data_IF_097116460161
#
_entry.id   IF_097116460161
#
_cell.length_a   1.000
_cell.length_b   1.000
_cell.length_c   1.000
_cell.angle_alpha   90.00
_cell.angle_beta   90.00
_cell.angle_gamma   90.00
#
_symmetry.space_group_name_H-M   'P 1'
#
loop_
_entity.id
_entity.type
_entity.pdbx_description
1 polymer ?
#
# COMPACT_ATOMS: atom_id res chain seq x y z
N UNK A 1 34.74 20.06 10.57
CA UNK A 1 33.71 19.05 11.59
C UNK A 1 32.88 18.42 10.19
N UNK A 2 32.40 17.88 10.19
CA UNK A 2 31.69 16.71 9.11
C UNK A 2 30.26 17.00 10.05
N UNK A 3 29.23 17.81 9.52
CA UNK A 3 27.65 17.25 9.35
C UNK A 3 27.52 15.96 9.09
N UNK A 4 27.08 15.15 10.24
CA UNK A 4 26.31 13.98 10.10
C UNK A 4 24.79 13.98 9.57
N UNK A 5 24.37 13.96 8.05
CA UNK A 5 23.40 14.08 7.76
C UNK A 5 22.26 12.82 8.74
N UNK A 6 21.29 13.92 9.30
CA UNK A 6 20.32 12.64 10.34
C UNK A 6 19.95 12.01 8.95
N UNK A 7 20.07 10.32 10.07
CA UNK A 7 19.69 9.17 9.39
C UNK A 7 18.37 9.37 8.71
N UNK A 8 17.45 8.89 7.84
CA UNK A 8 15.87 8.81 8.03
C UNK A 8 14.97 8.51 8.52
N UNK A 9 15.71 7.56 9.58
CA UNK A 9 15.10 7.08 10.92
C UNK A 9 15.12 8.07 11.77
N UNK A 10 15.98 8.90 12.15
CA UNK A 10 16.34 10.63 12.97
C UNK A 10 15.29 10.71 13.81
N UNK A 11 14.27 11.16 13.13
CA UNK A 11 13.06 11.78 13.18
C UNK A 11 11.43 10.84 13.91
N UNK A 12 11.90 9.51 12.93
CA UNK A 12 10.98 8.75 13.74
C UNK A 12 11.68 8.06 15.47
N UNK A 13 12.61 8.09 15.70
CA UNK A 13 13.21 7.76 16.58
C UNK A 13 13.18 8.55 17.89
N UNK A 14 13.43 9.93 17.04
CA UNK A 14 12.99 10.76 18.05
C UNK A 14 11.57 10.87 18.78
N UNK A 15 10.39 10.62 17.47
CA UNK A 15 9.19 10.95 18.04
C UNK A 15 8.75 9.58 18.65
N UNK A 16 8.97 8.28 18.45
CA UNK A 16 8.90 7.70 19.58
C UNK A 16 9.37 7.46 20.83
N UNK A 17 10.60 8.06 20.62
CA UNK A 17 11.48 8.53 22.10
C UNK A 17 10.47 9.53 23.33
N UNK A 18 9.94 10.33 22.10
CA UNK A 18 9.03 11.63 22.83
C UNK A 18 7.87 11.01 23.23
N UNK A 19 7.22 9.78 23.19
CA UNK A 19 6.27 9.12 23.14
C UNK A 19 6.05 8.08 24.37
N UNK A 20 7.62 7.64 23.96
CA UNK A 20 8.06 6.79 25.10
C UNK A 20 7.89 7.26 26.43
N UNK A 21 8.93 8.35 26.33
CA UNK A 21 8.84 9.84 27.75
C UNK A 21 7.67 10.12 28.55
N UNK A 22 6.09 10.06 27.79
CA UNK A 22 4.80 10.22 27.61
C UNK A 22 3.75 9.42 28.52
N UNK A 23 4.15 8.47 27.97
CA UNK A 23 3.30 6.88 28.22
C UNK A 23 4.28 5.51 29.13
N UNK A 24 5.67 6.15 29.41
CA UNK A 24 6.15 5.83 30.37
C UNK A 24 6.41 3.82 29.90
N UNK A 25 6.01 3.59 28.56
CA UNK A 25 6.09 2.36 28.20
C UNK A 25 7.57 1.78 27.47
N UNK A 26 7.81 0.75 27.49
CA UNK A 26 9.35 0.63 27.19
C UNK A 26 9.70 0.81 25.69
N UNK A 27 10.85 1.69 25.53
CA UNK A 27 10.98 1.89 24.21
C UNK A 27 11.26 0.69 23.32
N UNK A 28 11.82 -0.47 23.35
CA UNK A 28 11.72 -1.91 22.65
C UNK A 28 10.27 -2.35 22.17
N UNK A 29 9.34 -2.26 23.22
CA UNK A 29 7.65 -2.88 22.87
C UNK A 29 7.61 -2.40 22.11
N UNK A 30 7.63 -0.36 22.41
CA UNK A 30 6.97 0.69 21.70
C UNK A 30 7.22 0.52 19.81
N UNK A 31 8.04 0.49 19.55
CA UNK A 31 9.36 0.02 18.48
C UNK A 31 8.73 -1.51 17.96
N UNK A 32 8.72 -2.31 18.44
CA UNK A 32 7.92 -3.47 17.90
C UNK A 32 6.28 -3.18 17.42
N UNK A 33 5.31 -2.68 18.40
CA UNK A 33 4.14 -2.54 18.02
C UNK A 33 4.11 -1.13 17.12
N UNK A 34 5.10 -0.45 17.05
CA UNK A 34 4.67 0.38 15.51
C UNK A 34 5.50 -0.24 14.05
N UNK A 35 6.66 -1.19 14.63
CA UNK A 35 7.01 -2.37 13.20
C UNK A 35 5.25 -2.86 13.23
N UNK A 36 4.66 -3.22 13.65
CA UNK A 36 3.58 -4.70 13.59
C UNK A 36 2.74 -3.48 12.81
N UNK A 37 2.28 -2.84 13.42
CA UNK A 37 0.97 -1.95 13.38
C UNK A 37 0.96 -1.34 11.67
N UNK A 38 2.48 -0.94 11.78
CA UNK A 38 3.20 -0.36 10.26
C UNK A 38 2.64 -1.48 9.03
N UNK A 39 3.19 -2.99 9.13
CA UNK A 39 3.08 -4.01 8.64
C UNK A 39 1.33 -4.18 8.42
N UNK A 40 0.97 -4.16 9.51
CA UNK A 40 -1.12 -4.50 9.19
C UNK A 40 -1.64 -3.37 8.26
N UNK A 41 -1.42 -2.14 8.62
CA UNK A 41 -1.67 -1.28 7.62
C UNK A 41 -1.15 -1.07 6.52
N UNK A 42 -0.13 -1.61 6.04
CA UNK A 42 0.27 -1.90 4.69
C UNK A 42 -0.83 -2.65 4.27
N UNK A 43 -0.50 -3.85 4.40
CA UNK A 43 -1.39 -5.01 4.27
C UNK A 43 -3.02 -5.08 4.32
N UNK A 44 -3.33 -4.47 5.25
CA UNK A 44 -4.92 -4.61 5.61
C UNK A 44 -5.94 -3.71 3.84
N UNK A 45 -5.59 -2.45 3.75
CA UNK A 45 -6.16 -1.39 3.39
C UNK A 45 -5.84 -2.08 1.74
N UNK A 46 -5.02 -3.01 1.24
CA UNK A 46 -5.00 -3.55 -0.22
C UNK A 46 -5.86 -4.59 -0.51
N UNK A 47 -6.14 -5.36 0.52
CA UNK A 47 -6.96 -6.21 0.46
C UNK A 47 -8.84 -5.86 0.62
N UNK A 48 -8.94 -4.52 1.84
CA UNK A 48 -10.53 -3.72 1.81
C UNK A 48 -10.56 -3.42 0.45
N UNK A 49 -9.61 -2.43 0.04
CA UNK A 49 -9.68 -1.65 -1.25
C UNK A 49 -10.15 -2.67 -2.65
N UNK A 50 -9.22 -3.85 -2.79
CA UNK A 50 -9.65 -4.77 -3.87
C UNK A 50 -10.76 -5.05 -3.83
N UNK A 51 -11.10 -5.93 -2.78
CA UNK A 51 -12.80 -6.75 -2.20
C UNK A 51 -13.62 -5.46 -2.23
N UNK A 52 -13.09 -4.71 -1.69
CA UNK A 52 -14.86 -3.67 -1.97
C UNK A 52 -14.64 -3.15 -3.56
N UNK A 53 -13.74 -2.63 -4.11
CA UNK A 53 -13.69 -2.30 -5.47
C UNK A 53 -14.46 -3.51 -6.60
N UNK A 54 -14.40 -4.81 -5.72
CA UNK A 54 -14.49 -6.17 -7.05
C UNK A 54 -16.39 -6.53 -6.35
N UNK A 55 -16.66 -5.54 -5.36
CA UNK A 55 -17.98 -6.24 -5.23
C UNK A 55 -18.61 -4.98 -5.26
N UNK A 56 -18.61 -3.54 -5.10
CA UNK A 56 -18.90 -2.86 -6.31
C UNK A 56 -19.10 -2.35 -7.30
N UNK A 57 -18.67 -3.25 -7.78
CA UNK A 57 -18.17 -3.40 -9.42
C UNK A 57 -17.41 -2.38 -10.12
N UNK A 58 -16.58 -1.67 -9.48
CA UNK A 58 -16.12 -0.52 -9.38
C UNK A 58 -15.02 -0.54 -10.58
N UNK A 59 -14.50 -1.95 -10.51
CA UNK A 59 -13.60 -1.94 -11.62
C UNK A 59 -14.37 -2.02 -13.27
N UNK A 60 -15.33 -2.69 -13.27
CA UNK A 60 -16.01 -2.58 -14.61
C UNK A 60 -16.60 -1.59 -15.14
N UNK A 61 -17.18 -0.67 -14.09
CA UNK A 61 -17.46 0.64 -14.12
C UNK A 61 -16.55 1.28 -14.75
N UNK A 62 -15.37 1.75 -14.34
CA UNK A 62 -13.83 2.42 -14.36
C UNK A 62 -13.19 1.57 -16.09
N UNK A 63 -13.76 0.46 -16.08
CA UNK A 63 -13.20 0.13 -17.44
C UNK A 63 -14.23 0.69 -18.53
N UNK A 64 -15.26 0.69 -18.63
CA UNK A 64 -16.53 1.01 -19.39
C UNK A 64 -16.20 2.58 -19.38
N UNK A 65 -16.13 3.13 -18.17
CA UNK A 65 -15.79 4.99 -18.35
C UNK A 65 -14.10 4.78 -19.07
N UNK A 66 -13.66 4.68 -18.79
CA UNK A 66 -11.80 4.46 -19.56
C UNK A 66 -12.49 4.34 -21.56
N UNK A 67 -13.03 3.23 -21.24
CA UNK A 67 -13.33 2.88 -23.02
C UNK A 67 -14.60 4.34 -23.90
N UNK A 68 -15.26 4.55 -22.99
CA UNK A 68 -15.95 5.59 -23.14
C UNK A 68 -15.32 6.72 -23.85
N UNK A 69 -14.33 7.34 -22.32
CA UNK A 69 -13.51 8.45 -22.37
C UNK A 69 -12.55 8.14 -23.96
N UNK A 70 -12.06 7.18 -23.54
CA UNK A 70 -10.61 6.62 -24.81
C UNK A 70 -11.50 7.69 -26.27
N UNK A 71 -12.86 7.37 -26.34
CA UNK A 71 -13.09 7.78 -27.55
C UNK A 71 -13.81 9.00 -27.73
N UNK A 72 -14.04 9.70 -26.46
CA UNK A 72 -13.87 10.93 -26.36
C UNK A 72 -12.85 12.23 -26.40
N UNK A 73 -11.53 11.25 -25.60
CA UNK A 73 -10.41 12.58 -25.09
C UNK A 73 -10.05 12.71 -26.30
N UNK A 74 -9.96 12.46 -27.66
CA UNK A 74 -9.14 13.42 -28.49
C UNK A 74 -10.03 14.47 -28.72
N UNK A 75 -10.50 15.47 -27.59
CA UNK A 75 -11.13 16.89 -27.77
C UNK A 75 -10.59 17.59 -26.57
N UNK A 76 -10.27 17.07 -25.06
CA UNK A 76 -10.58 17.84 -24.07
C UNK A 76 -8.69 18.24 -23.63
N UNK A 77 -7.67 18.10 -24.62
CA UNK A 77 -6.22 18.95 -23.93
C UNK A 77 -6.61 20.49 -23.91
N UNK A 78 -6.95 21.02 -22.88
CA UNK A 78 -6.63 22.11 -23.03
C UNK A 78 -7.36 22.93 -21.64
N UNK A 79 -6.22 22.51 -20.77
CA UNK A 79 -6.55 23.75 -19.62
C UNK A 79 -5.70 23.76 -18.28
N UNK A 80 -4.54 24.63 -18.25
CA UNK A 80 -2.99 24.43 -17.57
C UNK A 80 -3.62 25.45 -16.40
N UNK A 81 -3.42 25.46 -15.32
CA UNK A 81 -3.01 25.99 -14.65
C UNK A 81 -2.71 25.66 -12.91
N UNK A 82 -1.50 25.50 -12.37
CA UNK A 82 -0.63 25.03 -11.42
C UNK A 82 -1.50 24.61 -10.27
N UNK A 83 -2.04 23.89 -9.58
CA UNK A 83 -2.76 23.58 -8.60
C UNK A 83 -2.42 22.30 -7.38
N UNK A 84 -2.36 22.43 -6.40
CA UNK A 84 -2.41 20.85 -5.66
C UNK A 84 -3.39 19.46 -6.28
N UNK A 85 -3.88 19.76 -7.07
CA UNK A 85 -4.86 18.88 -7.78
C UNK A 85 -4.13 18.19 -8.56
N UNK A 86 -3.71 18.88 -9.31
CA UNK A 86 -2.35 18.32 -10.09
C UNK A 86 -1.45 17.77 -10.39
N UNK A 87 -0.80 18.37 -9.02
CA UNK A 87 0.19 17.14 -8.40
C UNK A 87 -0.15 16.00 -7.95
N UNK A 88 -1.88 15.96 -7.63
CA UNK A 88 -2.49 14.82 -6.98
C UNK A 88 -2.59 13.97 -8.21
N UNK A 89 -3.35 14.08 -9.11
CA UNK A 89 -3.88 13.76 -10.23
C UNK A 89 -2.77 13.23 -11.38
N UNK A 90 -1.43 14.05 -11.21
CA UNK A 90 -0.22 13.50 -12.08
C UNK A 90 0.35 12.58 -11.49
N UNK A 91 0.38 12.50 -9.65
CA UNK A 91 0.75 11.37 -9.24
C UNK A 91 -0.37 9.99 -8.93
N UNK A 92 -1.36 10.54 -8.78
CA UNK A 92 -2.41 9.32 -9.08
C UNK A 92 -2.31 8.36 -10.28
N UNK A 93 -1.33 8.85 -11.38
CA UNK A 93 -2.01 8.78 -12.60
C UNK A 93 -0.74 7.51 -12.90
N UNK A 94 0.57 8.29 -12.38
CA UNK A 94 2.08 7.43 -11.98
C UNK A 94 1.63 6.23 -11.47
N UNK A 95 0.93 6.27 -9.97
CA UNK A 95 0.89 5.32 -9.25
C UNK A 95 -0.61 3.86 -10.25
N UNK A 96 -1.43 4.55 -10.82
CA UNK A 96 -2.13 3.62 -11.81
C UNK A 96 -1.17 2.91 -12.64
N UNK A 97 -0.08 3.62 -13.23
CA UNK A 97 0.91 2.71 -14.18
C UNK A 97 1.21 1.85 -13.55
N UNK A 98 2.14 2.52 -12.41
CA UNK A 98 3.13 1.36 -11.55
C UNK A 98 2.05 0.48 -11.31
N UNK A 99 1.02 0.48 -11.22
CA UNK A 99 -0.22 -0.36 -10.30
C UNK A 99 -0.61 -1.73 -11.24
N UNK A 100 -0.25 -1.29 -12.84
CA UNK A 100 -0.77 -1.81 -14.01
C UNK A 100 0.51 -2.55 -14.58
N UNK A 101 1.87 -2.27 -14.34
CA UNK A 101 2.75 -3.14 -14.54
C UNK A 101 2.88 -3.95 -12.98
N UNK A 102 2.84 -3.68 -12.20
CA UNK A 102 2.76 -4.82 -11.08
C UNK A 102 1.74 -5.61 -10.94
N UNK A 103 0.40 -5.09 -10.94
CA UNK A 103 -0.07 -6.27 -11.49
C UNK A 103 -0.25 -7.29 -12.77
N UNK A 104 0.43 -6.58 -13.78
CA UNK A 104 0.97 -7.80 -14.68
C UNK A 104 1.35 -8.61 -14.71
N UNK A 105 2.95 -8.17 -13.67
CA UNK A 105 3.89 -8.87 -13.08
C UNK A 105 3.34 -9.89 -11.72
N UNK A 106 2.69 -9.56 -11.37
CA UNK A 106 1.93 -10.61 -10.30
C UNK A 106 1.43 -11.61 -10.61
N UNK A 107 0.03 -11.42 -11.65
CA UNK A 107 -0.86 -11.96 -12.36
C UNK A 107 -0.29 -12.56 -13.28
N UNK A 108 1.00 -12.68 -13.86
CA UNK A 108 1.68 -13.67 -14.84
C UNK A 108 2.60 -14.60 -14.15
N UNK A 109 2.74 -13.88 -12.63
CA UNK A 109 4.13 -14.61 -11.48
C UNK A 109 2.69 -16.04 -11.55
N UNK A 110 1.86 -15.94 -11.39
CA UNK A 110 1.34 -16.79 -9.91
C UNK A 110 0.15 -17.21 -11.21
N UNK A 111 -0.02 -17.13 -11.93
CA UNK A 111 -1.29 -17.29 -12.74
C UNK A 111 -2.56 -16.75 -12.27
N UNK A 112 -2.67 -15.75 -11.31
CA UNK A 112 -4.14 -14.86 -11.03
C UNK A 112 -4.58 -13.69 -11.76
N UNK A 113 -5.72 -13.29 -11.22
CA UNK A 113 -6.37 -12.04 -11.87
C UNK A 113 -6.21 -12.29 -13.70
N UNK A 114 -6.67 -13.79 -14.00
CA UNK A 114 -7.06 -14.44 -15.63
C UNK A 114 -5.86 -14.06 -16.15
N UNK A 115 -4.61 -13.60 -15.76
CA UNK A 115 -3.60 -13.88 -16.36
C UNK A 115 -2.90 -15.40 -16.42
N UNK A 116 -2.27 -16.06 -17.51
CA UNK A 116 -1.52 -17.28 -17.86
C UNK A 116 -0.15 -17.30 -17.07
N UNK A 117 0.32 -18.27 -16.65
CA UNK A 117 1.09 -18.46 -15.57
C UNK A 117 2.49 -18.34 -16.36
N UNK A 118 3.26 -17.52 -16.32
CA UNK A 118 4.83 -17.22 -16.91
C UNK A 118 5.60 -18.69 -16.75
N UNK A 119 6.11 -19.55 -17.90
CA UNK A 119 7.13 -20.29 -17.67
C UNK A 119 8.44 -19.83 -17.63
N UNK A 120 9.08 -20.72 -16.52
CA UNK A 120 10.04 -19.62 -16.59
C UNK A 120 11.14 -19.45 -17.56
N UNK A 121 12.02 -18.49 -17.89
CA UNK A 121 12.57 -17.68 -18.38
C UNK A 121 11.77 -16.92 -19.80
N UNK A 122 10.67 -16.76 -19.69
CA UNK A 122 10.04 -16.48 -20.69
C UNK A 122 10.00 -14.48 -20.42
N UNK A 123 10.49 -13.19 -21.73
CA UNK A 123 10.38 -12.00 -21.27
C UNK A 123 9.14 -11.48 -20.56
N UNK A 124 9.36 -10.74 -19.49
CA UNK A 124 7.57 -9.87 -19.44
C UNK A 124 7.65 -9.21 -20.53
N UNK A 125 6.45 -9.22 -21.50
CA UNK A 125 6.13 -8.24 -22.54
C UNK A 125 4.31 -8.15 -21.88
N UNK A 126 4.20 -6.51 -21.40
CA UNK A 126 3.22 -5.76 -20.88
C UNK A 126 2.10 -6.14 -22.24
N UNK A 127 2.38 -5.41 -23.47
CA UNK A 127 1.82 -4.80 -24.65
C UNK A 127 1.04 -6.26 -25.27
N UNK A 128 1.73 -7.58 -25.30
CA UNK A 128 1.12 -8.82 -25.55
C UNK A 128 -0.51 -9.12 -24.64
N UNK A 129 -0.25 -8.75 -23.28
CA UNK A 129 -1.00 -8.94 -22.49
C UNK A 129 -2.70 -8.29 -22.37
N UNK A 130 -2.87 -6.87 -22.94
CA UNK A 130 -3.47 -6.17 -22.66
C UNK A 130 -4.58 -6.35 -23.95
N UNK A 131 -4.25 -7.27 -25.77
CA UNK A 131 -4.50 -7.51 -26.28
C UNK A 131 -5.95 -8.83 -26.19
N UNK A 132 -5.40 -9.13 -24.82
CA UNK A 132 -6.65 -10.49 -24.82
C UNK A 132 -7.38 -10.64 -23.74
N UNK A 133 -8.17 -9.22 -23.65
CA UNK A 133 -8.15 -8.90 -21.57
C UNK A 133 -9.25 -8.62 -21.16
N UNK A 134 -10.41 -8.69 -22.18
CA UNK A 134 -11.68 -8.30 -22.03
C UNK A 134 -13.05 -8.35 -20.43
N UNK A 135 -12.58 -9.36 -20.67
CA UNK A 135 -13.11 -9.68 -19.10
C UNK A 135 -11.43 -9.75 -17.88
N UNK A 136 -10.71 -10.05 -18.34
CA UNK A 136 -9.21 -9.64 -17.48
C UNK A 136 -8.96 -8.37 -16.97
N UNK A 137 -9.65 -7.23 -18.06
CA UNK A 137 -9.33 -5.75 -17.80
C UNK A 137 -10.44 -5.70 -16.02
N UNK A 138 -11.26 -6.02 -15.63
CA UNK A 138 -12.43 -5.27 -14.74
C UNK A 138 -11.00 -5.67 -13.42
N UNK A 139 -10.98 -7.32 -13.25
CA UNK A 139 -10.17 -7.82 -11.98
C UNK A 139 -8.76 -7.00 -11.98
N UNK A 140 -7.90 -6.84 -13.26
CA UNK A 140 -7.06 -5.79 -12.68
C UNK A 140 -7.10 -4.08 -12.81
N UNK A 141 -8.21 -3.63 -13.22
CA UNK A 141 -8.95 -2.80 -12.89
C UNK A 141 -9.02 -2.83 -11.33
N UNK A 142 -9.31 -3.76 -10.72
CA UNK A 142 -9.59 -3.43 -9.32
C UNK A 142 -8.46 -3.74 -8.46
N UNK A 143 -7.41 -4.41 -9.01
CA UNK A 143 -6.08 -4.30 -8.83
C UNK A 143 -5.11 -3.16 -8.78
N UNK A 144 -5.85 -2.27 -10.00
CA UNK A 144 -4.32 -1.13 -10.03
C UNK A 144 -4.90 -0.34 -9.02
N UNK A 145 -6.33 0.32 -9.32
CA UNK A 145 -7.04 0.87 -8.08
C UNK A 145 -6.41 0.88 -6.85
N UNK A 146 -6.59 -0.55 -6.15
CA UNK A 146 -6.17 -1.10 -4.90
C UNK A 146 -5.18 -0.49 -4.81
N UNK A 147 -3.78 -0.93 -5.33
CA UNK A 147 -2.60 -0.48 -5.27
C UNK A 147 -2.38 1.09 -5.64
N UNK A 148 -2.70 2.06 -6.16
CA UNK A 148 -2.90 3.59 -6.49
C UNK A 148 -3.59 4.00 -5.44
N UNK A 149 -4.68 3.50 -4.25
CA UNK A 149 -5.42 3.95 -3.53
C UNK A 149 -4.69 3.67 -2.02
N UNK A 150 -3.67 1.74 -2.01
CA UNK A 150 -2.88 2.17 -0.98
C UNK A 150 -1.73 2.79 -1.07
N UNK A 151 -1.50 3.17 -2.18
CA UNK A 151 -0.11 4.50 -2.13
C UNK A 151 -0.32 5.66 -1.96
N UNK A 152 -1.91 6.42 -2.04
CA UNK A 152 -1.98 7.32 -1.74
C UNK A 152 -1.95 7.17 0.24
N UNK A 153 -2.45 6.06 0.24
CA UNK A 153 -2.53 5.88 1.86
C UNK A 153 -1.24 6.08 2.95
N UNK A 154 -0.12 5.91 1.55
CA UNK A 154 1.26 5.88 2.59
C UNK A 154 1.45 6.69 3.57
N UNK A 155 0.83 8.04 3.29
CA UNK A 155 0.90 9.44 4.72
C UNK A 155 0.25 8.83 5.89
N UNK A 156 -0.68 8.64 5.52
CA UNK A 156 -2.13 8.24 6.50
C UNK A 156 -1.74 6.98 7.69
N UNK A 157 -0.80 6.00 6.74
CA UNK A 157 -0.54 4.52 7.41
C UNK A 157 0.83 4.96 8.85
N UNK A 158 1.72 5.87 8.68
CA UNK A 158 2.88 6.84 9.45
C UNK A 158 1.69 7.30 10.55
N UNK A 159 0.68 8.24 10.02
CA UNK A 159 0.08 9.14 11.04
C UNK A 159 -0.76 7.93 12.22
N UNK A 160 -1.25 6.82 11.55
CA UNK A 160 -2.59 6.02 11.70
C UNK A 160 -1.25 4.90 13.11
N UNK A 161 -0.52 4.49 12.44
CA UNK A 161 0.64 3.83 13.13
C UNK A 161 1.14 4.37 14.58
N UNK A 162 1.63 5.67 14.42
CA UNK A 162 2.25 6.09 15.50
C UNK A 162 1.35 7.19 16.41
N UNK A 163 0.19 7.27 16.25
CA UNK A 163 -1.08 7.27 17.33
C UNK A 163 -1.34 6.24 17.70
N UNK A 164 -1.63 4.79 16.99
CA UNK A 164 -2.13 3.58 17.69
C UNK A 164 -1.45 2.58 18.73
N UNK A 165 0.36 3.09 18.08
CA UNK A 165 1.25 2.37 18.76
C UNK A 165 1.32 2.31 19.91
N UNK A 166 0.73 3.44 20.89
CA UNK A 166 0.95 3.20 22.57
C UNK A 166 -0.27 2.19 22.90
N UNK A 167 -1.17 2.57 22.64
CA UNK A 167 -2.72 2.25 22.93
C UNK A 167 -2.10 0.01 22.90
N UNK A 168 -1.66 0.04 21.27
CA UNK A 168 -1.64 -1.61 20.99
C UNK A 168 -0.30 -1.91 21.78
N UNK A 169 0.53 -1.23 22.16
CA UNK A 169 2.14 -1.64 23.42
C UNK A 169 0.96 -1.75 24.48
N UNK A 170 0.34 -1.31 24.81
CA UNK A 170 0.08 -1.85 26.61
C UNK A 170 -1.15 -2.53 26.23
N UNK A 171 -1.94 -2.78 25.31
CA UNK A 171 -3.30 -3.77 25.22
C UNK A 171 -2.56 -5.02 24.66
N UNK A 172 -1.58 -5.50 24.06
CA UNK A 172 -1.50 -6.53 23.04
C UNK A 172 0.39 -7.18 23.28
N UNK A 173 1.05 -6.13 23.23
CA UNK A 173 2.63 -6.53 22.94
C UNK A 173 3.21 -6.72 24.56
N UNK A 174 2.57 -5.90 25.49
CA UNK A 174 2.95 -6.30 27.17
C UNK A 174 2.49 -7.53 27.99
N UNK A 175 1.10 -7.80 27.65
CA UNK A 175 1.02 -9.30 27.92
C UNK A 175 1.33 -10.63 27.35
N UNK A 176 1.70 -10.21 25.95
CA UNK A 176 1.99 -11.22 24.92
C UNK A 176 3.46 -11.67 25.38
N UNK A 177 4.45 -10.01 25.55
CA UNK A 177 5.73 -10.51 26.14
C UNK A 177 5.67 -11.14 27.72
N UNK A 178 5.11 -11.06 28.85
CA UNK A 178 4.53 -11.31 29.98
C UNK A 178 4.82 -12.64 29.66
N UNK A 179 3.78 -13.12 29.21
CA UNK A 179 3.47 -14.75 28.93
C UNK A 179 4.73 -15.69 28.44
N UNK A 180 5.08 -14.80 27.06
CA UNK A 180 5.94 -15.89 26.36
C UNK A 180 7.13 -15.64 27.15
N UNK A 181 7.79 -14.36 27.78
CA UNK A 181 9.18 -14.41 28.68
C UNK A 181 8.50 -15.05 29.87
N UNK A 182 7.63 -15.30 30.83
CA UNK A 182 7.47 -16.06 31.79
C UNK A 182 7.43 -17.57 31.40
N UNK A 183 6.98 -17.79 30.17
CA UNK A 183 6.84 -19.54 29.98
C UNK A 183 8.69 -19.99 29.81
N UNK A 184 9.13 -18.88 29.16
CA UNK A 184 10.56 -19.64 29.09
C UNK A 184 11.69 -19.42 30.32
N UNK A 185 11.05 -18.46 31.42
CA UNK A 185 11.62 -18.10 32.80
C UNK A 185 11.65 -19.16 33.52
N UNK A 186 10.65 -19.97 33.65
CA UNK A 186 9.73 -21.37 34.07
C UNK A 186 10.92 -22.50 33.38
N UNK A 187 11.16 -22.66 32.48
CA UNK A 187 11.69 -23.58 31.92
C UNK A 187 13.83 -23.81 32.26
N UNK A 188 13.67 -22.84 33.19
CA UNK A 188 14.87 -23.21 34.05
C UNK A 188 14.94 -22.98 35.21
#
# INVERSE_FOLDING_TARGET
>A
MSSLKPGRFAAYTSALQAISKRTGSPLSSLVLSFGILHELTAVAPLFIVFYGARTLGAGDRLVKAITEETTSSKIAEHSSAADPEQWGRRKLSTWMDEGHIWTAKVGTRYGILGYEKRPPGEKFDINSLDRNSSHIAGDVANAVIAYAVTKAALPLRIGLSLYLSPAFSRGIVEPVRTTVVGLFKRSR
#
